data_IF_946243416398
#
_entry.id   IF_946243416398
#
_cell.length_a   1.000
_cell.length_b   1.000
_cell.length_c   1.000
_cell.angle_alpha   90.00
_cell.angle_beta   90.00
_cell.angle_gamma   90.00
#
_symmetry.space_group_name_H-M   'P 1'
#
loop_
_entity.id
_entity.type
_entity.pdbx_description
1 polymer ?
#
# COMPACT_ATOMS: atom_id res chain seq x y z
N UNK A 1 -0.57 -18.70 -14.46
CA UNK A 1 -1.71 -19.08 -13.12
C UNK A 1 -3.55 -18.17 -13.00
N UNK A 2 -4.10 -18.44 -12.73
CA UNK A 2 -5.49 -18.08 -12.39
C UNK A 2 -5.20 -17.20 -10.84
N UNK A 3 -5.63 -15.27 -10.99
CA UNK A 3 -5.04 -14.89 -10.02
C UNK A 3 -6.65 -13.60 -10.31
N UNK A 4 -7.43 -13.90 -8.73
CA UNK A 4 -8.34 -13.18 -8.65
C UNK A 4 -7.99 -11.99 -7.48
N UNK A 5 -8.18 -10.37 -7.73
CA UNK A 5 -7.47 -8.89 -7.90
C UNK A 5 -8.78 -8.05 -6.64
N UNK A 6 -8.69 -7.88 -5.89
CA UNK A 6 -9.68 -7.12 -5.48
C UNK A 6 -8.73 -5.48 -5.43
N UNK A 7 -9.66 -4.38 -5.66
CA UNK A 7 -8.89 -3.40 -6.29
C UNK A 7 -7.99 -3.26 -7.44
N UNK A 8 -8.71 -4.27 -8.50
CA UNK A 8 -7.68 -3.93 -9.72
C UNK A 8 -7.21 -2.45 -10.25
N UNK A 9 -8.89 -1.95 -10.37
CA UNK A 9 -9.06 -0.28 -10.98
C UNK A 9 -8.35 0.33 -10.11
N UNK A 10 -7.37 0.22 -8.72
CA UNK A 10 -6.43 1.46 -8.10
C UNK A 10 -5.36 1.62 -8.62
N UNK A 11 -4.58 2.73 -7.89
CA UNK A 11 -2.90 3.02 -8.25
C UNK A 11 -2.25 1.59 -8.22
N UNK A 12 -2.43 0.96 -7.67
CA UNK A 12 -1.17 -0.29 -7.23
C UNK A 12 -2.04 -1.34 -8.16
N UNK A 13 -3.07 -1.65 -7.93
CA UNK A 13 -4.66 -2.84 -8.54
C UNK A 13 -4.07 -2.59 -9.97
N UNK A 14 -4.29 -1.42 -10.91
CA UNK A 14 -3.71 -1.12 -12.32
C UNK A 14 -2.68 -1.30 -12.50
N UNK A 15 -1.85 -1.03 -12.23
CA UNK A 15 -0.30 -1.33 -12.93
C UNK A 15 0.00 -2.64 -12.57
N UNK A 16 0.01 -3.20 -11.20
CA UNK A 16 -0.36 -5.02 -11.25
C UNK A 16 -0.75 -5.74 -12.36
N UNK A 17 -2.14 -5.70 -12.60
CA UNK A 17 -2.96 -6.48 -13.24
C UNK A 17 -2.67 -6.30 -14.60
N UNK A 18 -2.19 -5.16 -15.01
CA UNK A 18 -1.62 -4.66 -16.74
C UNK A 18 -0.36 -5.70 -17.00
N UNK A 19 1.09 -5.52 -15.41
CA UNK A 19 2.05 -6.11 -15.55
C UNK A 19 1.96 -7.72 -15.80
N UNK A 20 0.80 -8.65 -14.84
CA UNK A 20 0.33 -9.88 -14.62
C UNK A 20 0.04 -10.16 -16.06
N UNK A 21 -0.83 -9.42 -16.33
CA UNK A 21 -1.17 -10.30 -17.84
C UNK A 21 -0.48 -10.34 -19.33
N UNK A 22 0.43 -8.87 -19.08
CA UNK A 22 1.72 -9.18 -19.83
C UNK A 22 2.83 -10.38 -19.75
N UNK A 23 2.72 -10.72 -18.55
CA UNK A 23 3.53 -12.32 -17.81
C UNK A 23 2.63 -13.45 -18.41
N UNK A 24 1.49 -12.91 -19.24
CA UNK A 24 0.71 -14.50 -19.60
C UNK A 24 -0.08 -15.26 -18.21
N UNK A 25 -0.53 -13.95 -17.31
CA UNK A 25 -1.55 -14.47 -16.03
C UNK A 25 -2.40 -14.47 -16.72
N UNK A 26 -3.53 -15.24 -15.89
CA UNK A 26 -4.86 -14.74 -16.01
C UNK A 26 -5.72 -14.12 -15.30
N UNK A 27 -6.30 -12.89 -14.96
CA UNK A 27 -6.64 -12.48 -14.23
C UNK A 27 -8.32 -11.90 -14.04
N UNK A 28 -8.72 -12.44 -12.87
CA UNK A 28 -10.39 -12.09 -12.54
C UNK A 28 -10.08 -11.11 -11.71
N UNK A 29 -11.04 -9.95 -12.14
CA UNK A 29 -10.98 -8.69 -11.05
C UNK A 29 -12.39 -8.80 -10.34
N UNK A 30 -12.33 -8.26 -9.46
CA UNK A 30 -13.56 -8.39 -7.73
C UNK A 30 -13.97 -7.19 -7.88
N UNK A 31 -15.42 -6.61 -8.25
CA UNK A 31 -15.54 -5.14 -8.60
C UNK A 31 -16.99 -5.56 -8.04
N UNK A 32 -16.95 -3.83 -7.21
CA UNK A 32 -18.10 -3.92 -6.24
C UNK A 32 -19.31 -3.25 -7.13
N UNK A 33 -19.17 -3.14 -8.12
CA UNK A 33 -20.53 -3.04 -9.36
C UNK A 33 -20.75 -4.35 -10.17
N UNK A 34 -21.93 -3.52 -10.80
CA UNK A 34 -22.41 -5.05 -11.66
C UNK A 34 -21.19 -5.65 -12.88
N UNK A 35 -20.47 -6.88 -13.14
CA UNK A 35 -19.55 -7.04 -14.02
C UNK A 35 -20.17 -6.41 -15.27
N UNK A 36 -19.09 -6.41 -16.25
CA UNK A 36 -18.84 -5.72 -17.29
C UNK A 36 -18.24 -6.33 -18.22
N UNK A 37 -17.40 -7.20 -17.85
CA UNK A 37 -16.62 -8.29 -18.57
C UNK A 37 -16.63 -9.56 -18.03
N UNK A 38 -15.77 -10.09 -19.11
CA UNK A 38 -16.09 -11.96 -18.44
C UNK A 38 -14.56 -12.42 -17.84
N UNK A 39 -14.29 -11.05 -17.26
CA UNK A 39 -13.01 -11.64 -16.24
C UNK A 39 -13.83 -10.28 -15.02
N UNK A 40 -14.71 -10.53 -14.81
CA UNK A 40 -14.86 -9.70 -13.39
C UNK A 40 -15.75 -9.99 -13.04
N UNK A 41 -16.05 -10.18 -11.56
CA UNK A 41 -17.13 -10.93 -10.69
C UNK A 41 -17.36 -9.96 -9.72
N UNK A 42 -18.54 -10.22 -9.57
CA UNK A 42 -19.02 -9.18 -8.32
C UNK A 42 -18.41 -9.68 -6.90
N UNK A 43 -18.33 -8.68 -6.44
CA UNK A 43 -18.48 -9.18 -5.02
C UNK A 43 -19.02 -7.69 -4.01
N UNK A 44 -19.52 -7.70 -2.72
CA UNK A 44 -20.14 -7.25 -1.35
C UNK A 44 -19.02 -6.99 -0.35
N UNK A 45 -18.30 -6.72 0.13
CA UNK A 45 -18.11 -6.94 1.60
C UNK A 45 -18.98 -6.53 2.44
N UNK A 46 -19.64 -4.86 2.19
CA UNK A 46 -21.09 -4.54 2.91
C UNK A 46 -21.82 -5.55 3.52
N UNK A 47 -22.23 -6.61 2.69
CA UNK A 47 -23.63 -7.64 2.59
C UNK A 47 -22.87 -8.46 2.58
N UNK A 48 -21.61 -9.22 2.93
CA UNK A 48 -20.66 -10.19 3.10
C UNK A 48 -21.30 -11.15 1.91
N UNK A 49 -20.60 -10.56 0.33
CA UNK A 49 -21.52 -11.10 -0.85
C UNK A 49 -20.29 -11.45 -1.78
N UNK A 50 -19.99 -12.77 -2.18
CA UNK A 50 -19.05 -13.29 -3.15
C UNK A 50 -19.48 -14.54 -3.55
N UNK A 51 -19.66 -14.36 -5.11
CA UNK A 51 -19.74 -16.07 -5.53
C UNK A 51 -18.73 -17.04 -5.42
N UNK A 52 -18.74 -18.05 -4.91
CA UNK A 52 -17.83 -18.74 -4.74
C UNK A 52 -16.92 -19.62 -5.99
N UNK A 53 -18.35 -19.51 -7.23
CA UNK A 53 -17.72 -19.98 -8.40
C UNK A 53 -16.30 -18.85 -9.30
N UNK A 54 -16.19 -17.62 -8.08
CA UNK A 54 -15.43 -16.97 -8.48
C UNK A 54 -14.10 -17.22 -8.59
N UNK A 55 -13.48 -18.34 -7.74
CA UNK A 55 -12.33 -18.89 -7.33
C UNK A 55 -12.07 -20.07 -7.70
N UNK A 56 -13.09 -20.48 -8.81
CA UNK A 56 -12.64 -21.72 -9.49
C UNK A 56 -11.44 -21.80 -10.42
N UNK A 57 -10.19 -22.56 -10.14
CA UNK A 57 -9.42 -22.46 -10.66
C UNK A 57 -7.97 -21.69 -10.33
N UNK A 58 -8.25 -20.99 -9.44
CA UNK A 58 -7.83 -19.40 -8.91
C UNK A 58 -6.64 -19.90 -8.16
N UNK A 59 -5.63 -19.90 -8.74
CA UNK A 59 -3.99 -20.15 -7.68
C UNK A 59 -3.62 -19.25 -6.56
N UNK A 60 -4.21 -18.09 -6.54
CA UNK A 60 -3.48 -16.94 -6.40
C UNK A 60 -5.09 -15.92 -5.88
N UNK A 61 -4.56 -14.97 -4.62
CA UNK A 61 -5.42 -13.75 -4.41
C UNK A 61 -4.80 -13.14 -4.21
N UNK A 62 -5.42 -11.73 -4.29
CA UNK A 62 -4.77 -10.27 -4.34
C UNK A 62 -5.44 -9.24 -3.92
N UNK A 63 -5.30 -9.01 -2.20
CA UNK A 63 -6.58 -8.45 -2.13
C UNK A 63 -5.87 -6.88 -1.89
N UNK A 64 -6.07 -5.75 -2.12
CA UNK A 64 -5.44 -4.21 -2.36
C UNK A 64 -7.13 -3.17 -2.33
N UNK A 65 -8.03 -3.48 -1.83
CA UNK A 65 -9.25 -2.81 -2.03
C UNK A 65 -9.49 -2.54 -0.70
N UNK A 66 -9.47 -0.88 -0.69
CA UNK A 66 -9.75 -0.05 0.12
C UNK A 66 -10.13 1.20 0.43
N UNK A 67 -10.93 1.63 1.14
CA UNK A 67 -11.01 3.14 1.67
C UNK A 67 -9.96 3.74 1.40
N UNK A 68 -9.20 4.89 0.36
CA UNK A 68 -8.40 5.78 0.77
C UNK A 68 -8.62 6.43 1.84
N UNK A 69 -6.75 6.72 2.55
CA UNK A 69 -6.56 6.95 3.67
C UNK A 69 -6.47 8.66 3.58
N UNK A 70 -6.28 9.16 2.83
CA UNK A 70 -6.22 10.40 2.33
C UNK A 70 -6.96 11.20 1.12
N UNK A 71 -8.34 10.63 1.11
CA UNK A 71 -9.10 11.15 0.09
C UNK A 71 -10.44 11.82 0.40
N UNK A 72 -10.54 11.68 1.82
CA UNK A 72 -11.70 12.76 2.61
C UNK A 72 -10.99 12.85 4.26
N UNK A 73 -11.44 14.40 4.95
CA UNK A 73 -10.94 14.64 6.09
C UNK A 73 -11.30 13.61 6.92
N UNK A 74 -10.67 13.33 7.53
CA UNK A 74 -11.25 12.37 9.31
C UNK A 74 -12.02 12.80 9.87
N UNK A 75 -13.85 12.22 9.45
CA UNK A 75 -14.29 12.31 10.60
C UNK A 75 -14.95 10.77 10.91
N UNK A 76 -15.46 10.49 12.43
CA UNK A 76 -16.08 9.51 12.69
C UNK A 76 -16.59 8.58 11.80
N UNK A 77 -17.05 8.65 11.20
CA UNK A 77 -17.68 8.21 9.64
C UNK A 77 -16.95 7.83 8.92
N UNK A 78 -16.06 8.60 8.62
CA UNK A 78 -14.90 7.68 7.49
C UNK A 78 -13.69 7.29 8.20
N UNK A 79 -13.62 7.21 9.55
CA UNK A 79 -12.58 6.33 10.00
C UNK A 79 -13.25 5.06 9.99
N UNK A 80 -14.37 5.35 10.35
CA UNK A 80 -15.11 4.15 10.61
C UNK A 80 -15.27 3.13 8.54
N UNK A 81 -15.50 3.80 7.88
CA UNK A 81 -15.44 3.60 6.35
C UNK A 81 -13.86 3.01 6.16
N UNK A 82 -12.47 3.87 6.78
CA UNK A 82 -11.55 3.26 6.48
C UNK A 82 -11.40 2.03 6.93
N UNK A 83 -11.87 1.58 7.98
CA UNK A 83 -11.44 0.58 9.12
C UNK A 83 -12.59 -0.71 8.24
N UNK A 84 -13.56 -0.31 8.40
CA UNK A 84 -14.44 -1.26 7.99
C UNK A 84 -14.41 -1.87 6.10
N UNK A 85 -14.21 -1.17 5.30
CA UNK A 85 -13.66 -1.22 4.02
C UNK A 85 -12.73 -2.27 4.41
N UNK A 86 -11.60 -2.39 4.75
CA UNK A 86 -10.41 -3.72 4.55
C UNK A 86 -10.66 -4.67 5.84
N UNK A 87 -11.09 -4.41 6.76
CA UNK A 87 -11.71 -5.97 7.42
C UNK A 87 -12.42 -6.64 6.99
N UNK A 88 -14.16 -5.87 6.83
CA UNK A 88 -14.86 -6.56 5.97
C UNK A 88 -14.44 -7.48 4.53
N UNK A 89 -13.83 -6.74 3.59
CA UNK A 89 -13.44 -7.06 2.77
C UNK A 89 -12.17 -8.46 2.83
N UNK A 90 -11.23 -8.05 3.13
CA UNK A 90 -10.65 -9.16 4.11
C UNK A 90 -11.02 -10.64 4.71
N UNK A 91 -11.71 -10.45 5.88
CA UNK A 91 -12.90 -11.39 6.34
C UNK A 91 -13.58 -12.31 5.23
N UNK A 92 -14.62 -11.43 4.50
CA UNK A 92 -15.19 -12.41 3.66
C UNK A 92 -14.11 -13.48 2.35
N UNK A 93 -13.13 -12.85 2.02
CA UNK A 93 -11.91 -13.15 1.31
C UNK A 93 -11.72 -14.32 1.86
N UNK A 94 -10.93 -14.42 3.10
CA UNK A 94 -10.46 -15.45 3.99
C UNK A 94 -11.46 -16.67 4.01
N UNK A 95 -12.45 -16.03 4.75
CA UNK A 95 -13.52 -17.69 5.21
C UNK A 95 -14.15 -18.04 3.86
N UNK A 96 -14.52 -17.06 2.46
CA UNK A 96 -14.66 -18.05 1.51
C UNK A 96 -13.59 -18.90 1.02
N UNK A 97 -12.51 -18.13 1.05
CA UNK A 97 -10.86 -19.17 0.69
C UNK A 97 -10.75 -20.59 1.08
N UNK A 98 -11.20 -20.44 2.47
CA UNK A 98 -11.23 -21.64 4.32
C UNK A 98 -12.12 -22.26 3.37
N UNK A 99 -13.51 -21.98 3.32
CA UNK A 99 -14.47 -23.04 3.14
C UNK A 99 -14.63 -23.60 1.70
N UNK A 100 -13.53 -23.42 0.61
CA UNK A 100 -13.22 -24.02 -0.75
C UNK A 100 -12.79 -25.17 -0.72
N UNK A 101 -13.22 -26.47 -1.46
CA UNK A 101 -13.39 -27.61 -1.23
C UNK A 101 -11.03 -27.40 -1.98
N UNK A 102 -11.39 -26.89 -3.01
CA UNK A 102 -10.01 -26.58 -4.03
C UNK A 102 -9.28 -24.91 -3.04
N UNK A 103 -8.61 -24.83 -2.62
CA UNK A 103 -7.83 -23.39 -1.61
C UNK A 103 -6.98 -23.18 -2.75
N UNK A 104 -7.17 -21.80 -2.90
CA UNK A 104 -5.66 -21.02 -3.47
C UNK A 104 -4.57 -21.14 -2.58
N UNK A 105 -3.10 -21.44 -3.47
CA UNK A 105 -2.40 -21.51 -2.57
C UNK A 105 -1.27 -20.19 -1.91
N UNK A 106 -1.97 -19.26 -2.43
CA UNK A 106 -1.36 -18.20 -1.87
C UNK A 106 -2.71 -16.81 -1.58
N UNK A 107 -2.25 -16.22 -0.63
CA UNK A 107 -3.37 -15.02 -0.28
C UNK A 107 -2.47 -14.03 -0.11
N UNK A 108 -2.27 -12.80 -0.79
CA UNK A 108 -1.38 -11.61 -0.67
C UNK A 108 -2.42 -10.52 -0.19
N UNK A 109 -2.26 -10.31 1.05
CA UNK A 109 -3.63 -8.82 1.88
C UNK A 109 -2.57 -8.09 1.94
N UNK A 110 -3.60 -7.05 1.22
CA UNK A 110 -2.85 -5.33 1.67
C UNK A 110 -2.76 -5.06 3.46
N UNK A 111 -1.84 -3.98 3.84
CA UNK A 111 -1.28 -3.57 5.00
C UNK A 111 -0.83 -2.69 4.63
N UNK A 112 -0.31 -2.05 5.36
CA UNK A 112 0.65 -1.02 5.51
C UNK A 112 1.72 -0.87 6.83
N UNK A 113 2.51 -0.01 6.71
CA UNK A 113 3.55 0.74 7.65
C UNK A 113 3.40 1.17 8.60
N UNK A 114 2.00 1.36 8.75
CA UNK A 114 1.22 2.43 9.61
C UNK A 114 1.16 1.74 10.97
N UNK A 115 1.19 0.50 11.08
CA UNK A 115 1.38 -0.79 12.12
C UNK A 115 1.84 -0.28 13.16
N UNK A 116 2.93 0.24 12.74
CA UNK A 116 4.67 0.17 13.22
C UNK A 116 4.13 1.52 14.42
N UNK A 117 3.27 2.51 14.04
CA UNK A 117 3.02 3.90 14.55
C UNK A 117 3.79 4.76 14.35
N UNK A 118 3.94 6.07 15.13
CA UNK A 118 5.49 7.10 15.49
C UNK A 118 6.25 6.46 16.46
N UNK A 119 7.34 5.78 15.79
CA UNK A 119 8.60 5.07 16.37
C UNK A 119 10.13 6.41 16.46
N UNK A 120 9.68 7.37 15.69
CA UNK A 120 11.25 8.22 15.93
C UNK A 120 11.87 7.74 15.03
N UNK A 121 13.12 7.41 15.32
CA UNK A 121 14.46 7.36 14.83
C UNK A 121 14.60 5.82 14.74
N UNK A 122 13.48 5.01 15.36
CA UNK A 122 13.69 3.71 15.65
C UNK A 122 13.85 2.78 13.98
N UNK A 123 14.95 1.90 13.70
CA UNK A 123 14.35 1.31 12.75
C UNK A 123 13.77 0.34 12.31
N UNK A 124 12.62 0.27 11.81
CA UNK A 124 11.47 -0.68 11.94
C UNK A 124 11.73 -1.69 10.44
N UNK A 125 11.78 -3.01 11.40
CA UNK A 125 11.45 -4.57 10.45
C UNK A 125 10.48 -5.03 10.74
N UNK A 126 9.94 -6.29 9.85
CA UNK A 126 8.58 -7.25 9.73
C UNK A 126 8.74 -7.46 11.26
N UNK A 127 9.87 -8.19 12.09
CA UNK A 127 9.86 -8.61 13.76
C UNK A 127 9.43 -6.92 14.98
N UNK A 128 9.61 -6.47 14.62
CA UNK A 128 9.38 -5.05 15.33
C UNK A 128 7.52 -4.83 15.81
N UNK A 129 7.07 -4.32 16.85
CA UNK A 129 6.36 -5.02 17.62
C UNK A 129 4.90 -3.54 16.67
N UNK A 130 3.71 -4.05 17.09
CA UNK A 130 2.85 -2.93 16.72
C UNK A 130 3.14 -1.62 17.42
N UNK A 131 2.58 -0.52 16.92
CA UNK A 131 2.25 0.84 17.36
C UNK A 131 1.18 0.75 17.63
N UNK A 132 1.16 2.43 18.10
CA UNK A 132 -0.27 3.04 18.75
C UNK A 132 -0.95 3.90 17.65
N UNK A 133 -2.54 4.03 17.82
CA UNK A 133 -2.62 5.09 17.26
C UNK A 133 -4.10 4.54 15.95
N UNK A 134 -4.85 5.31 15.55
CA UNK A 134 -5.59 4.79 14.66
C UNK A 134 -5.30 3.88 13.44
N UNK A 135 -4.16 4.43 12.74
CA UNK A 135 -3.62 3.69 11.43
C UNK A 135 -2.82 2.22 11.99
N UNK A 136 -2.35 2.28 13.34
CA UNK A 136 -1.96 0.95 13.79
C UNK A 136 -2.85 -0.16 13.95
N UNK A 137 -4.06 0.31 14.63
CA UNK A 137 -5.37 -0.25 15.11
C UNK A 137 -5.80 -0.65 14.02
N UNK A 138 -6.33 0.03 12.57
CA UNK A 138 -6.43 -0.19 11.21
C UNK A 138 -5.56 -1.44 10.99
N UNK A 139 -4.35 -1.24 11.11
CA UNK A 139 -3.61 -2.55 10.06
C UNK A 139 -3.10 -3.73 11.10
N UNK A 140 -3.33 -3.54 12.34
CA UNK A 140 -3.71 -4.56 13.24
C UNK A 140 -4.95 -5.89 12.97
N UNK A 141 -6.22 -5.13 13.07
CA UNK A 141 -7.32 -5.60 12.89
C UNK A 141 -7.54 -5.98 11.00
N UNK A 142 -6.74 -5.09 10.58
CA UNK A 142 -6.75 -5.65 8.70
C UNK A 142 -6.12 -7.27 8.73
N UNK A 143 -4.71 -7.50 9.48
CA UNK A 143 -3.98 -8.38 9.12
C UNK A 143 -4.66 -9.26 10.06
N UNK A 144 -5.46 -9.21 11.24
CA UNK A 144 -6.00 -9.76 11.59
C UNK A 144 -7.40 -10.97 11.14
N UNK A 145 -8.32 -9.93 10.63
CA UNK A 145 -9.52 -10.37 9.55
C UNK A 145 -8.59 -11.60 8.25
N UNK A 146 -7.63 -12.25 8.05
CA UNK A 146 -6.82 -13.05 7.31
C UNK A 146 -7.06 -14.09 7.62
N UNK A 147 -7.01 -14.52 9.25
CA UNK A 147 -6.42 -15.39 10.36
C UNK A 147 -7.29 -16.87 9.30
N UNK A 148 -8.90 -16.69 8.98
CA UNK A 148 -8.93 -17.83 8.37
C UNK A 148 -8.76 -18.47 7.55
N UNK A 149 -8.01 -17.85 6.66
CA UNK A 149 -7.21 -17.88 5.54
C UNK A 149 -6.06 -18.95 6.03
N UNK A 150 -5.73 -17.87 6.80
CA UNK A 150 -4.16 -18.75 7.47
C UNK A 150 -4.35 -20.04 7.92
N UNK A 151 -5.38 -20.27 9.04
CA UNK A 151 -5.71 -21.40 9.37
C UNK A 151 -6.62 -22.60 8.65
N UNK A 152 -6.88 -22.17 7.35
CA UNK A 152 -7.04 -23.09 6.40
C UNK A 152 -5.93 -24.16 5.68
N UNK A 153 -4.17 -23.58 6.51
CA UNK A 153 -3.65 -23.70 5.48
C UNK A 153 -2.74 -23.19 4.19
N UNK A 154 -3.71 -21.80 3.53
CA UNK A 154 -3.25 -21.14 2.61
C UNK A 154 -2.35 -20.27 2.83
N UNK A 155 -0.99 -20.25 2.11
CA UNK A 155 -0.03 -19.47 2.54
C UNK A 155 -0.01 -18.04 2.45
N UNK A 156 0.03 -16.76 3.64
CA UNK A 156 -0.97 -15.84 4.02
C UNK A 156 0.56 -14.81 3.90
N UNK A 157 0.48 -13.64 3.11
CA UNK A 157 1.37 -12.47 2.98
C UNK A 157 0.81 -11.46 3.26
N UNK A 158 1.01 -10.52 4.74
CA UNK A 158 0.57 -9.33 5.48
C UNK A 158 1.31 -8.04 3.73
N UNK A 159 1.34 -7.34 2.74
CA UNK A 159 1.62 -6.19 2.16
C UNK A 159 1.55 -4.73 2.81
N UNK A 160 2.90 -4.90 3.68
CA UNK A 160 2.90 -3.66 4.76
C UNK A 160 3.25 -2.58 3.77
N UNK A 161 2.68 -1.79 2.84
CA UNK A 161 3.19 -1.00 2.02
C UNK A 161 3.36 0.62 2.54
N UNK A 162 4.65 0.83 1.87
CA UNK A 162 5.02 2.18 2.09
C UNK A 162 4.46 3.34 1.45
N UNK A 163 5.14 4.31 1.15
CA UNK A 163 4.55 5.17 0.69
C UNK A 163 4.97 4.89 -0.97
N UNK A 164 4.05 4.78 -1.88
CA UNK A 164 4.20 4.34 -3.63
C UNK A 164 4.40 6.13 -3.76
N UNK A 165 5.70 6.04 -4.67
CA UNK A 165 5.73 7.09 -5.26
C UNK A 165 5.64 7.06 -7.18
N UNK A 166 4.87 7.51 -7.45
CA UNK A 166 4.59 7.53 -8.61
C UNK A 166 3.53 9.12 -8.98
N UNK A 167 4.27 9.66 -10.61
CA UNK A 167 3.80 10.67 -11.07
C UNK A 167 2.00 11.05 -11.25
N UNK A 168 1.60 9.64 -11.37
CA UNK A 168 0.34 9.19 -11.88
C UNK A 168 -0.75 9.33 -10.88
N UNK A 169 -0.11 9.21 -9.12
CA UNK A 169 -1.25 9.38 -8.24
C UNK A 169 -0.60 9.13 -6.73
N UNK A 170 -1.62 9.08 -5.81
CA UNK A 170 -0.82 9.26 -4.52
C UNK A 170 0.02 10.48 -4.12
N UNK A 171 1.04 10.66 -2.71
CA UNK A 171 1.82 11.38 -2.72
C UNK A 171 2.79 12.34 -3.15
N UNK A 172 2.67 11.90 -4.47
CA UNK A 172 4.01 12.65 -5.14
C UNK A 172 2.78 13.04 -6.45
N UNK A 173 2.07 12.86 -6.82
CA UNK A 173 1.20 13.23 -7.66
C UNK A 173 0.98 14.81 -6.95
N UNK A 174 0.33 14.35 -6.01
CA UNK A 174 -0.08 15.95 -5.45
C UNK A 174 0.78 16.91 -4.74
N UNK A 175 2.13 16.53 -4.72
CA UNK A 175 3.16 17.39 -4.72
C UNK A 175 3.53 18.04 -5.57
N UNK A 176 4.06 17.45 -6.95
CA UNK A 176 5.15 17.71 -8.04
C UNK A 176 4.40 18.81 -8.52
N UNK A 177 3.50 19.61 -8.56
CA UNK A 177 2.91 20.98 -9.16
C UNK A 177 3.38 21.69 -8.54
N UNK A 178 3.24 21.91 -7.00
CA UNK A 178 3.95 23.00 -6.43
C UNK A 178 5.60 22.72 -6.27
N UNK A 179 6.09 21.85 -6.30
CA UNK A 179 7.54 21.41 -6.51
C UNK A 179 8.26 22.16 -8.18
N UNK A 180 7.13 21.68 -9.28
CA UNK A 180 7.84 22.45 -10.67
C UNK A 180 7.57 23.93 -10.26
N UNK A 181 6.39 24.72 -9.49
CA UNK A 181 6.33 26.20 -9.38
C UNK A 181 7.26 26.94 -8.83
N UNK A 182 8.27 25.95 -7.93
CA UNK A 182 9.48 26.32 -6.84
C UNK A 182 8.68 26.34 -5.41
N UNK A 183 7.32 26.05 -5.52
CA UNK A 183 6.70 26.70 -4.43
C UNK A 183 6.64 25.00 -3.40
N UNK A 184 7.12 24.01 -3.78
CA UNK A 184 7.86 23.11 -2.49
C UNK A 184 8.54 22.99 -1.69
N UNK A 185 8.21 22.57 -0.48
CA UNK A 185 8.94 22.49 1.11
C UNK A 185 8.92 21.52 1.52
N UNK A 186 9.64 21.62 2.89
CA UNK A 186 9.62 20.17 4.04
C UNK A 186 8.59 20.57 4.69
N UNK A 187 7.57 19.54 5.31
CA UNK A 187 6.65 19.97 6.27
C UNK A 187 7.51 19.84 7.46
N UNK A 188 7.03 21.28 8.24
CA UNK A 188 7.76 21.27 9.63
C UNK A 188 8.49 21.34 9.71
N UNK A 189 9.48 20.42 10.98
CA UNK A 189 10.73 20.61 11.02
C UNK A 189 11.71 19.49 9.66
N UNK A 190 10.79 18.69 9.25
CA UNK A 190 10.96 17.98 7.86
C UNK A 190 11.87 16.52 8.26
N UNK A 191 12.03 16.19 10.06
CA UNK A 191 12.75 15.22 10.40
C UNK A 191 12.05 14.32 10.53
N UNK A 192 10.49 13.78 10.11
CA UNK A 192 9.90 13.16 10.01
C UNK A 192 10.05 12.12 8.84
N UNK A 193 10.16 10.50 8.91
CA UNK A 193 11.03 9.50 8.39
C UNK A 193 9.63 9.30 7.08
N UNK A 194 9.91 9.04 6.02
CA UNK A 194 9.42 8.49 4.87
C UNK A 194 9.58 7.25 4.69
N UNK A 195 9.68 6.19 4.42
CA UNK A 195 9.36 5.15 4.23
C UNK A 195 8.98 4.71 2.84
N UNK A 196 9.46 4.87 1.53
CA UNK A 196 8.51 4.91 0.34
C UNK A 196 8.96 3.86 -0.67
N UNK A 197 8.29 3.57 -1.50
CA UNK A 197 8.47 2.18 -2.79
C UNK A 197 8.44 2.98 -3.99
N UNK A 198 9.04 2.82 -5.42
CA UNK A 198 8.65 3.48 -6.44
C UNK A 198 7.56 2.23 -6.96
N UNK A 199 6.37 2.61 -7.73
CA UNK A 199 5.08 1.95 -7.79
C UNK A 199 6.03 0.30 -8.67
N UNK A 200 7.17 0.55 -9.67
CA UNK A 200 7.68 -0.17 -10.08
C UNK A 200 7.57 -1.13 -9.48
N UNK A 201 8.78 -1.09 -8.18
CA UNK A 201 9.16 -1.92 -7.15
C UNK A 201 8.24 -2.36 -6.57
N UNK A 202 7.29 -1.88 -6.21
CA UNK A 202 5.78 -2.38 -5.63
C UNK A 202 5.52 -2.99 -6.15
N UNK A 203 5.08 -3.27 -7.45
CA UNK A 203 4.58 -4.18 -8.84
C UNK A 203 5.24 -5.26 -8.41
N UNK A 204 6.67 -5.21 -8.75
CA UNK A 204 7.73 -6.00 -8.70
C UNK A 204 7.48 -7.18 -7.64
N UNK A 205 7.68 -6.66 -6.07
CA UNK A 205 7.44 -7.42 -5.08
C UNK A 205 6.48 -7.95 -4.91
N UNK A 206 4.79 -7.37 -5.34
CA UNK A 206 4.10 -8.35 -5.26
C UNK A 206 3.85 -9.37 -6.19
N UNK A 207 4.62 -9.18 -7.55
CA UNK A 207 4.72 -10.39 -8.16
C UNK A 207 6.18 -11.62 -8.04
N UNK A 208 7.04 -11.10 -7.13
CA UNK A 208 8.29 -11.90 -6.24
C UNK A 208 7.27 -13.06 -5.58
N UNK A 209 7.10 -12.05 -4.98
CA UNK A 209 5.74 -12.83 -3.48
C UNK A 209 4.29 -14.01 -4.20
N UNK A 210 4.08 -14.22 -5.03
CA UNK A 210 3.48 -14.73 -5.50
C UNK A 210 3.56 -15.90 -5.62
N UNK A 211 5.25 -16.30 -6.47
CA UNK A 211 6.17 -17.51 -6.25
C UNK A 211 7.23 -17.74 -4.72
N UNK A 212 7.26 -16.67 -4.23
CA UNK A 212 8.47 -16.73 -2.94
C UNK A 212 7.52 -18.07 -2.10
N UNK A 213 8.59 -18.28 -1.12
CA UNK A 213 8.02 -19.10 0.05
C UNK A 213 8.02 -18.25 1.14
N UNK A 214 7.60 -17.28 1.30
CA UNK A 214 7.76 -15.96 2.33
C UNK A 214 5.99 -16.27 2.76
N UNK A 215 5.46 -16.18 4.17
CA UNK A 215 4.49 -15.91 5.19
C UNK A 215 4.30 -15.32 5.90
N UNK A 216 3.53 -14.27 6.34
CA UNK A 216 3.50 -13.18 7.59
C UNK A 216 3.41 -12.05 6.65
N UNK A 217 3.64 -10.69 7.12
CA UNK A 217 4.49 -9.28 7.59
C UNK A 217 5.60 -9.67 6.31
N UNK A 218 5.66 -8.32 5.50
CA UNK A 218 6.58 -8.53 4.14
C UNK A 218 6.53 -6.41 4.32
N UNK A 219 7.69 -5.62 4.58
CA UNK A 219 7.76 -4.42 4.14
C UNK A 219 7.59 -4.18 2.94
N UNK A 220 7.11 -3.43 2.16
CA UNK A 220 6.87 -2.76 0.67
C UNK A 220 7.05 -1.83 0.52
N UNK A 221 8.92 -1.54 1.04
CA UNK A 221 9.47 0.16 0.90
C UNK A 221 10.99 -0.09 0.55
N UNK A 222 11.18 0.94 -0.25
CA UNK A 222 12.32 0.73 -0.72
C UNK A 222 13.90 0.69 0.66
N UNK A 223 14.78 -0.12 0.12
CA UNK A 223 15.80 -0.33 1.08
C UNK A 223 16.77 0.82 2.14
N UNK A 224 16.37 2.39 1.56
CA UNK A 224 16.78 3.71 2.01
C UNK A 224 15.41 4.45 2.26
N UNK A 225 15.05 4.26 3.62
CA UNK A 225 13.68 5.28 4.14
C UNK A 225 14.91 6.73 4.23
N UNK A 226 13.92 8.01 4.35
CA UNK A 226 14.60 8.88 4.11
C UNK A 226 13.80 10.28 4.99
N UNK A 227 14.55 11.26 5.60
CA UNK A 227 13.85 12.25 6.15
C UNK A 227 12.74 13.29 5.01
N UNK A 228 11.94 13.47 5.62
CA UNK A 228 11.12 14.69 4.88
C UNK A 228 11.71 15.92 4.46
N UNK A 229 13.04 16.29 4.63
CA UNK A 229 13.51 17.14 4.78
C UNK A 229 14.12 16.71 3.46
N UNK A 230 15.11 15.74 3.73
CA UNK A 230 15.91 14.95 2.15
C UNK A 230 15.21 14.29 1.03
N UNK A 231 13.90 13.61 1.38
CA UNK A 231 12.93 13.70 0.00
C UNK A 231 12.41 15.12 -0.45
N UNK A 232 12.41 16.61 0.30
CA UNK A 232 12.20 17.58 -0.57
C UNK A 232 13.57 18.11 -1.37
N UNK A 233 14.66 17.62 -0.59
CA UNK A 233 15.73 18.29 -1.27
C UNK A 233 15.80 17.65 -2.07
N UNK A 234 16.01 16.43 -2.55
CA UNK A 234 16.32 15.18 -3.85
C UNK A 234 15.03 15.58 -4.47
N UNK A 235 13.66 15.60 -4.31
CA UNK A 235 12.77 16.58 -5.82
C UNK A 235 12.83 17.40 -5.81
N UNK A 236 13.52 18.57 -5.17
CA UNK A 236 13.73 19.59 -5.53
C UNK A 236 14.70 19.81 -6.63
N UNK A 237 15.45 18.89 -6.41
CA UNK A 237 16.96 19.00 -7.24
C UNK A 237 16.50 18.27 -8.48
N UNK A 238 16.24 16.96 -8.17
CA UNK A 238 15.32 16.39 -9.81
C UNK A 238 14.77 17.31 -10.73
N UNK A 239 13.42 17.76 -10.06
CA UNK A 239 13.23 19.08 -10.79
C UNK A 239 13.67 20.59 -11.42
N UNK A 240 15.04 20.63 -10.56
CA UNK A 240 15.90 21.94 -11.12
C UNK A 240 14.74 23.07 -10.61
N UNK A 241 14.21 22.63 -9.32
CA UNK A 241 13.72 23.81 -8.28
C UNK A 241 13.49 24.23 -7.48
N UNK A 242 14.10 25.52 -6.47
CA UNK A 242 14.02 25.73 -5.27
C UNK A 242 12.89 24.97 -4.31
N UNK A 243 13.12 24.67 -3.05
CA UNK A 243 12.51 24.28 -2.11
C UNK A 243 13.23 24.73 -0.88
N UNK A 244 13.04 26.16 -0.52
CA UNK A 244 13.73 26.47 0.34
C UNK A 244 12.95 26.76 2.14
N UNK A 245 11.44 27.28 1.43
CA UNK A 245 10.47 27.45 2.87
C UNK A 245 9.82 26.30 3.16
N UNK A 246 10.08 26.20 4.64
CA UNK A 246 9.09 24.99 4.97
C UNK A 246 7.56 25.41 5.24
N UNK A 247 6.90 24.56 4.96
CA UNK A 247 5.34 24.19 5.41
C UNK A 247 5.06 24.41 6.74
N UNK A 248 4.52 24.99 7.20
CA UNK A 248 4.15 25.34 8.71
C UNK A 248 2.78 24.67 8.69
N UNK A 249 2.68 23.97 10.25
CA UNK A 249 1.77 22.75 10.39
C UNK A 249 0.71 23.44 10.32
N UNK A 250 0.34 24.49 10.86
CA UNK A 250 -1.34 25.04 10.33
C UNK A 250 -1.90 25.23 8.75
N UNK A 251 -1.17 25.41 8.10
CA UNK A 251 -1.85 24.88 6.12
C UNK A 251 -2.06 23.48 6.36
N UNK A 252 -1.82 22.94 6.06
CA UNK A 252 -2.20 21.44 6.07
C UNK A 252 -3.21 21.43 6.71
N UNK A 253 -3.88 21.46 8.34
CA UNK A 253 -3.76 21.30 9.44
C UNK A 253 -5.31 21.52 8.96
N UNK A 254 -4.85 23.05 8.27
CA UNK A 254 -6.40 23.66 8.22
C UNK A 254 -7.24 23.37 6.52
N UNK A 255 -6.18 22.94 6.13
CA UNK A 255 -7.04 22.24 4.55
C UNK A 255 -7.54 20.74 4.81
N UNK A 256 -6.82 19.84 5.65
CA UNK A 256 -7.01 18.30 5.73
C UNK A 256 -7.79 18.21 6.89
N UNK A 257 -7.65 18.74 7.94
CA UNK A 257 -8.07 18.50 9.21
C UNK A 257 -6.57 17.99 10.28
N UNK A 258 -6.58 17.82 11.68
CA UNK A 258 -5.67 18.03 12.23
C UNK A 258 -5.15 16.69 12.06
N UNK A 259 -5.87 15.54 12.21
CA UNK A 259 -5.48 14.29 12.48
C UNK A 259 -4.89 13.90 11.38
N UNK A 260 -5.93 13.55 10.22
CA UNK A 260 -4.64 13.56 8.75
C UNK A 260 -3.77 13.81 8.28
N UNK A 261 -3.73 15.79 8.70
CA UNK A 261 -2.02 15.98 8.44
C UNK A 261 -1.56 15.64 9.69
N UNK A 262 -1.22 15.38 10.58
CA UNK A 262 -0.63 14.64 11.57
C UNK A 262 -0.24 13.26 11.12
N UNK A 263 -0.78 12.52 11.39
CA UNK A 263 -0.77 11.35 10.36
C UNK A 263 0.23 11.01 9.27
N UNK A 264 -0.10 12.03 8.32
CA UNK A 264 0.30 11.52 6.77
C UNK A 264 1.84 12.43 6.77
N UNK A 265 1.41 13.67 7.25
CA UNK A 265 2.62 14.77 6.68
C UNK A 265 3.75 15.04 7.97
N UNK A 266 3.06 15.08 9.26
CA UNK A 266 3.79 15.44 10.44
C UNK A 266 4.36 14.35 11.23
N UNK A 267 3.98 12.89 11.11
CA UNK A 267 4.98 11.85 11.65
C UNK A 267 5.10 10.95 10.38
N UNK A 268 5.99 10.07 10.75
CA UNK A 268 6.94 8.53 10.08
C UNK A 268 7.22 7.55 10.67
N UNK A 269 7.64 6.85 9.95
CA UNK A 269 8.22 5.25 10.39
C UNK A 269 9.55 5.32 9.87
N UNK A 270 10.94 4.69 10.30
CA UNK A 270 11.62 4.08 9.48
C UNK A 270 11.72 2.85 9.12
N UNK A 271 11.58 2.50 8.06
CA UNK A 271 10.76 1.23 7.87
C UNK A 271 11.84 0.61 6.76
N UNK A 272 12.43 -0.48 7.25
CA UNK A 272 13.26 -1.17 6.16
C UNK A 272 13.02 -2.66 5.87
N UNK A 273 12.88 -3.37 4.35
CA UNK A 273 12.42 -4.34 3.97
C UNK A 273 12.86 -5.45 4.06
N UNK A 274 13.45 -6.03 5.46
CA UNK A 274 14.25 -6.75 5.99
C UNK A 274 13.93 -8.62 5.17
N UNK A 275 12.59 -8.64 4.66
CA UNK A 275 11.95 -9.87 4.73
C UNK A 275 12.15 -10.05 2.70
N UNK A 276 11.74 -8.62 2.40
CA UNK A 276 12.36 -9.06 0.95
C UNK A 276 13.36 -9.08 0.44
N UNK A 277 14.73 -8.26 1.15
CA UNK A 277 16.08 -8.56 1.16
C UNK A 277 16.55 -9.89 1.19
N UNK A 278 16.16 -10.75 2.28
CA UNK A 278 16.31 -11.88 2.82
C UNK A 278 15.96 -12.94 1.64
N UNK A 279 14.95 -12.63 1.08
CA UNK A 279 14.12 -13.23 0.31
C UNK A 279 14.72 -13.43 -1.67
N UNK A 280 15.83 -12.45 -1.75
CA UNK A 280 16.56 -12.45 -2.73
C UNK A 280 16.01 -10.97 -3.96
N UNK A 281 14.74 -10.48 -3.13
CA UNK A 281 14.31 -9.36 -4.03
C UNK A 281 14.82 -8.33 -4.08
N UNK A 282 15.29 -7.87 -5.88
CA UNK A 282 16.06 -6.94 -6.46
C UNK A 282 15.14 -5.50 -6.63
N UNK A 283 15.91 -4.89 -5.79
CA UNK A 283 15.11 -3.19 -6.23
C UNK A 283 15.62 -2.07 -7.75
N UNK A 284 14.65 -2.33 -8.24
CA UNK A 284 14.97 -1.50 -9.71
C UNK A 284 15.47 0.29 -9.31
N UNK A 285 15.04 0.40 -7.63
CA UNK A 285 14.95 1.64 -7.36
C UNK A 285 15.28 2.06 -6.27
N UNK A 286 16.77 1.34 -5.30
CA UNK A 286 16.73 1.03 -4.32
C UNK A 286 17.09 2.60 -3.45
N UNK A 287 17.13 3.79 -4.52
CA UNK A 287 17.76 5.00 -3.68
C UNK A 287 16.51 5.92 -4.02
N UNK A 288 16.07 7.63 -3.03
CA UNK A 288 15.10 8.10 -3.92
C UNK A 288 15.80 9.10 -4.93
N UNK A 289 16.87 9.49 -5.28
CA UNK A 289 17.25 10.20 -5.80
C UNK A 289 17.11 9.23 -7.73
N UNK A 290 17.88 8.08 -7.52
CA UNK A 290 17.19 6.73 -8.91
C UNK A 290 15.76 6.93 -8.98
N UNK A 291 15.08 6.64 -8.00
CA UNK A 291 13.27 6.66 -8.34
C UNK A 291 12.87 7.93 -8.99
N UNK A 292 13.14 9.29 -8.21
CA UNK A 292 12.31 9.87 -8.80
C UNK A 292 12.88 10.41 -10.48
N UNK A 293 14.26 10.59 -10.59
CA UNK A 293 14.53 10.12 -11.78
C UNK A 293 13.60 9.59 -12.79
N UNK A 294 13.82 8.05 -12.74
CA UNK A 294 13.00 7.71 -13.11
C UNK A 294 11.38 7.86 -13.43
N UNK A 295 11.19 8.11 -12.35
CA UNK A 295 9.42 8.06 -12.51
C UNK A 295 9.52 9.34 -13.24
N UNK A 296 9.93 10.43 -12.97
CA UNK A 296 9.85 11.85 -13.89
C UNK A 296 10.54 11.82 -15.30
N UNK A 297 11.41 10.78 -15.60
CA UNK A 297 12.41 10.44 -17.07
C UNK A 297 12.99 12.09 -17.07
N UNK A 298 14.21 12.04 -15.81
CA UNK A 298 14.97 12.85 -15.79
C UNK A 298 16.06 12.40 -15.82
#
# INVERSE_FOLDING_TARGET
>A
MKILITGASGLIGSALTSSLTAKGHTIVSAVRREPRRNDEVRWDPKLGTIDANAFDGVDAVIHLAGAGIGDKRWTDAYKKEILESRILGTKLLADTMASLAVKPKVFLSGSAIGIYGARGDEALTESSSHGTGFLADVCRDWEAAAAPATAAGIRTVFLRTGIVLTPRGGALKKQLPLFKLGLGGKFGNGKQWQSWISLDDEVNAIIHLLTSHVSGAVNLTAPQPVTNAEFTKTLAGVVARPALLPIPSFGPKLLLGADLADALLFTGQRVVPNVLQNDGFTFAHPTLDVALRALLKK
#
